data_IF_126635193933
#
_entry.id   IF_126635193933
#
_cell.length_a   1.000
_cell.length_b   1.000
_cell.length_c   1.000
_cell.angle_alpha   90.00
_cell.angle_beta   90.00
_cell.angle_gamma   90.00
#
_symmetry.space_group_name_H-M   'P 1'
#
loop_
_entity.id
_entity.type
_entity.pdbx_description
1 polymer ?
#
# COMPACT_ATOMS: atom_id res chain seq x y z
N UNK A 1 -10.60 21.46 2.38
CA UNK A 1 -9.40 21.52 3.26
C UNK A 1 -9.21 20.20 3.99
N UNK A 2 -9.98 19.54 4.73
CA UNK A 2 -9.16 18.03 5.69
C UNK A 2 -9.60 17.15 4.44
N UNK A 3 -10.50 17.01 3.56
CA UNK A 3 -10.23 16.02 2.73
C UNK A 3 -9.16 15.38 1.39
N UNK A 4 -8.83 16.85 1.06
CA UNK A 4 -6.91 16.91 0.59
C UNK A 4 -6.20 16.16 1.36
N UNK A 5 -6.07 16.58 2.76
CA UNK A 5 -5.20 16.04 3.88
C UNK A 5 -4.88 14.73 3.94
N UNK A 6 -6.30 13.81 4.02
CA UNK A 6 -6.57 12.66 3.95
C UNK A 6 -5.71 11.78 3.28
N UNK A 7 -6.24 12.34 2.13
CA UNK A 7 -5.49 12.27 0.44
C UNK A 7 -3.94 12.31 0.45
N UNK A 8 -3.60 13.17 0.97
CA UNK A 8 -1.64 13.74 0.88
C UNK A 8 -1.51 12.36 2.15
N UNK A 9 -2.22 11.87 2.84
CA UNK A 9 -1.47 11.42 3.89
C UNK A 9 -1.62 9.39 3.29
N UNK A 10 -2.65 9.50 2.54
CA UNK A 10 -3.23 7.97 1.88
C UNK A 10 -1.58 7.74 1.07
N UNK A 11 -1.19 8.59 0.09
CA UNK A 11 -0.48 8.55 -1.07
C UNK A 11 0.75 8.81 -0.31
N UNK A 12 1.24 9.24 0.79
CA UNK A 12 2.50 9.38 1.30
C UNK A 12 2.35 7.84 2.09
N UNK A 13 1.29 7.08 2.55
CA UNK A 13 1.62 5.48 3.05
C UNK A 13 1.73 5.15 2.50
N UNK A 14 1.08 4.39 0.42
CA UNK A 14 1.36 4.12 -0.10
C UNK A 14 2.71 4.18 -0.86
N UNK A 15 3.05 5.31 -1.01
CA UNK A 15 4.48 5.72 -1.61
C UNK A 15 5.58 4.95 -0.41
N UNK A 16 5.36 5.38 0.46
CA UNK A 16 6.55 4.81 1.64
C UNK A 16 6.30 3.23 1.77
N UNK A 17 5.46 2.61 1.63
CA UNK A 17 5.12 1.14 1.79
C UNK A 17 5.80 0.54 0.96
N UNK A 18 5.27 1.18 -0.42
CA UNK A 18 6.06 0.37 -1.73
C UNK A 18 7.72 0.46 -2.20
N UNK A 19 7.96 1.64 -1.39
CA UNK A 19 9.91 1.96 -1.56
C UNK A 19 10.35 1.30 -0.61
N UNK A 20 9.68 0.78 0.63
CA UNK A 20 10.15 -0.08 1.25
C UNK A 20 10.08 -1.65 1.76
N UNK A 21 9.17 -1.74 0.96
CA UNK A 21 9.21 -3.33 0.08
C UNK A 21 9.51 -3.68 -0.92
N UNK A 22 9.81 -2.81 -1.98
CA UNK A 22 11.07 -2.80 -3.04
C UNK A 22 11.77 -2.92 -2.51
N UNK A 23 12.70 -1.77 -1.65
CA UNK A 23 13.72 -1.89 -0.48
C UNK A 23 14.35 -3.23 0.15
N UNK A 24 13.00 -3.67 0.39
CA UNK A 24 12.96 -5.23 1.30
C UNK A 24 13.55 -5.96 0.56
N UNK A 25 12.96 -5.71 -0.51
CA UNK A 25 12.64 -7.22 -1.39
C UNK A 25 13.90 -6.98 -2.04
N UNK A 26 14.66 -6.09 -2.55
CA UNK A 26 15.87 -5.87 -3.34
C UNK A 26 17.25 -6.41 -2.06
N UNK A 27 17.07 -6.36 -0.95
CA UNK A 27 18.22 -6.71 0.39
C UNK A 27 17.93 -7.94 0.66
N UNK A 28 16.69 -8.73 0.69
CA UNK A 28 16.36 -9.89 0.48
C UNK A 28 17.02 -10.93 -0.53
N UNK A 29 16.96 -10.49 -1.51
CA UNK A 29 17.85 -11.44 -2.42
C UNK A 29 19.16 -11.04 -3.03
N UNK A 30 19.45 -10.02 -2.24
CA UNK A 30 21.26 -9.87 -1.92
C UNK A 30 21.88 -11.08 -1.21
N UNK A 31 20.69 -11.33 -0.42
CA UNK A 31 21.16 -12.07 1.03
C UNK A 31 20.67 -13.66 1.12
N UNK A 32 19.23 -13.70 0.59
CA UNK A 32 19.12 -15.25 -0.11
C UNK A 32 18.94 -15.64 -1.20
N UNK A 33 19.56 -16.54 -1.80
CA UNK A 33 19.35 -16.94 -3.62
C UNK A 33 17.97 -17.22 -3.72
N UNK A 34 17.17 -16.30 -3.30
CA UNK A 34 15.37 -16.72 -3.40
C UNK A 34 15.43 -15.84 -5.14
N UNK A 35 14.80 -16.84 -5.77
CA UNK A 35 14.04 -15.90 -7.11
C UNK A 35 13.35 -15.24 -7.51
N UNK A 36 13.35 -13.87 -8.20
CA UNK A 36 12.50 -12.89 -8.31
C UNK A 36 11.40 -12.85 -8.80
N UNK A 37 10.53 -12.72 -7.58
CA UNK A 37 8.96 -12.55 -8.43
C UNK A 37 8.14 -11.86 -7.81
N UNK A 38 8.18 -10.52 -9.58
CA UNK A 38 7.23 -9.35 -9.49
C UNK A 38 5.63 -9.73 -9.03
N UNK A 39 5.00 -10.70 -9.62
CA UNK A 39 4.15 -11.04 -8.40
C UNK A 39 4.21 -11.29 -6.94
N UNK A 40 4.78 -11.77 -6.68
CA UNK A 40 5.19 -11.95 -5.14
C UNK A 40 5.52 -10.29 -4.56
N UNK A 41 6.33 -9.19 -5.25
CA UNK A 41 6.39 -8.02 -4.44
C UNK A 41 5.55 -7.35 -4.79
N UNK A 42 4.57 -7.30 -6.30
CA UNK A 42 3.38 -6.42 -6.12
C UNK A 42 2.35 -6.97 -4.85
N UNK A 43 1.97 -8.29 -4.72
CA UNK A 43 1.25 -9.15 -3.69
C UNK A 43 1.96 -8.37 -2.35
N UNK A 44 2.77 -8.36 -1.66
CA UNK A 44 3.64 -7.71 -1.08
C UNK A 44 3.11 -6.08 -0.56
N UNK A 45 3.32 -5.58 -1.74
CA UNK A 45 3.10 -4.37 -1.48
C UNK A 45 1.73 -3.76 -1.44
N UNK A 46 0.54 -4.66 -1.75
CA UNK A 46 -0.32 -4.57 -1.39
C UNK A 46 -1.24 -5.00 -0.17
N UNK A 47 -0.47 -6.14 0.63
CA UNK A 47 -0.43 -6.26 1.77
C UNK A 47 -0.09 -4.96 2.85
N UNK A 48 1.20 -4.74 2.73
CA UNK A 48 2.26 -3.73 2.82
C UNK A 48 1.24 -2.48 3.45
N UNK A 49 0.61 -1.95 2.36
CA UNK A 49 0.39 -0.87 1.73
C UNK A 49 -1.14 -0.78 2.57
N UNK A 50 -2.07 -1.64 2.17
CA UNK A 50 -3.31 -1.75 3.01
C UNK A 50 -2.99 -1.66 4.86
N UNK A 51 -2.19 -2.55 4.97
CA UNK A 51 -2.07 -2.72 6.67
C UNK A 51 -1.40 -1.36 6.71
N UNK A 52 -1.06 -0.90 6.76
CA UNK A 52 -0.24 0.43 7.09
C UNK A 52 -1.55 2.08 7.09
N UNK A 53 -1.86 1.76 6.04
CA UNK A 53 -3.11 2.49 5.57
C UNK A 53 -4.16 2.19 7.18
N UNK A 54 -4.78 0.69 6.90
CA UNK A 54 -5.67 0.54 8.03
C UNK A 54 -4.99 1.00 9.43
N UNK A 55 -3.90 0.86 9.76
CA UNK A 55 -3.59 1.14 11.29
C UNK A 55 -2.91 2.16 11.04
N UNK A 56 -2.90 3.28 10.38
CA UNK A 56 -2.30 4.47 10.38
C UNK A 56 -3.42 5.95 10.17
N UNK A 57 -4.13 5.35 9.18
CA UNK A 57 -5.57 6.27 8.73
C UNK A 57 -6.61 5.99 9.28
N UNK A 58 -6.80 6.48 9.92
CA UNK A 58 -8.09 6.51 11.38
C UNK A 58 -9.39 5.94 10.39
N UNK A 59 -9.56 7.04 8.81
CA UNK A 59 -10.33 7.34 8.30
C UNK A 59 -10.25 6.02 6.96
N UNK A 60 -9.72 5.09 6.95
CA UNK A 60 -9.51 4.00 6.07
C UNK A 60 -10.01 3.28 6.30
N UNK A 61 -11.63 2.82 5.84
CA UNK A 61 -12.75 1.58 6.29
C UNK A 61 -12.55 0.41 4.92
N UNK A 62 -11.64 0.78 4.33
CA UNK A 62 -11.99 -0.67 3.21
C UNK A 62 -11.14 -1.97 3.77
N UNK A 63 -11.68 -3.27 3.30
CA UNK A 63 -10.59 -4.29 3.77
C UNK A 63 -9.97 -4.48 2.29
N UNK A 64 -9.08 -5.57 3.00
CA UNK A 64 -8.10 -6.01 2.19
C UNK A 64 -8.64 -6.23 0.97
N UNK A 65 -9.61 -7.66 0.43
CA UNK A 65 -10.47 -7.42 -0.73
C UNK A 65 -11.01 -6.22 -1.51
N UNK A 66 -11.08 -5.32 -0.93
CA UNK A 66 -11.89 -4.08 -1.44
C UNK A 66 -10.59 -2.99 -2.38
N UNK A 67 -9.46 -3.19 -1.26
CA UNK A 67 -8.25 -2.12 -1.69
C UNK A 67 -7.34 -3.25 -2.88
N UNK A 68 -7.41 -4.47 -2.82
CA UNK A 68 -7.09 -5.67 -3.77
C UNK A 68 -7.75 -5.03 -4.95
N UNK A 69 -8.76 -4.91 -5.21
CA UNK A 69 -9.61 -4.57 -5.99
C UNK A 69 -10.05 -3.50 -7.24
N UNK A 70 -10.06 -2.46 -6.27
CA UNK A 70 -9.25 -1.30 -6.75
C UNK A 70 -8.99 -0.70 -5.58
N UNK A 71 -7.77 0.16 -5.84
CA UNK A 71 -6.79 1.05 -4.71
C UNK A 71 -7.46 1.84 -5.05
N UNK A 72 -7.52 3.01 -6.39
CA UNK A 72 -7.77 3.88 -6.76
C UNK A 72 -8.92 4.50 -6.49
N UNK A 73 -10.05 3.63 -5.96
CA UNK A 73 -11.56 3.84 -5.59
C UNK A 73 -11.45 4.05 -4.08
N UNK A 74 -10.53 3.27 -3.35
CA UNK A 74 -10.57 3.32 -1.96
C UNK A 74 -9.64 4.56 -1.57
N UNK A 75 -9.06 5.30 -2.40
CA UNK A 75 -8.26 6.46 -2.11
C UNK A 75 -9.29 7.62 -2.49
N UNK A 76 -9.75 7.46 -3.55
CA UNK A 76 -10.64 8.60 -3.88
C UNK A 76 -11.97 8.43 -3.33
N UNK A 77 -11.95 8.96 -2.55
CA UNK A 77 -13.09 9.40 -1.65
C UNK A 77 -13.95 10.71 -2.51
N UNK A 78 -14.73 9.83 -3.40
CA UNK A 78 -15.80 10.49 -4.20
C UNK A 78 -16.78 9.76 -2.81
N UNK A 79 -17.36 10.86 -1.59
CA UNK A 79 -18.65 10.63 -1.05
C UNK A 79 -20.09 11.65 -1.84
N UNK A 80 -21.18 10.84 -2.48
CA UNK A 80 -22.24 11.62 -2.90
C UNK A 80 -22.61 12.39 -1.75
#
# INVERSE_FOLDING_TARGET
>A
PIQHYEQVVYWRSIWLATTWTVWRTRNRYRFNDNSFSFERLVNEIQVYSWRWLSSFAKTFRYTFSQWCYNPGLCMSRYIH
#
